data_IF_150400505851
#
_entry.id   IF_150400505851
#
_cell.length_a   1.000
_cell.length_b   1.000
_cell.length_c   1.000
_cell.angle_alpha   90.00
_cell.angle_beta   90.00
_cell.angle_gamma   90.00
#
_symmetry.space_group_name_H-M   'P 1'
#
loop_
_entity.id
_entity.type
_entity.pdbx_description
1 polymer ?
#
# COMPACT_ATOMS: atom_id res chain seq x y z
N UNK A 1 -21.97 57.53 -39.67
CA UNK A 1 -21.12 57.04 -37.99
C UNK A 1 -21.42 55.86 -37.78
N UNK A 2 -20.33 54.29 -38.44
CA UNK A 2 -20.92 53.60 -38.13
C UNK A 2 -19.48 52.49 -37.29
N UNK A 3 -19.30 52.44 -36.25
CA UNK A 3 -18.20 52.36 -35.70
C UNK A 3 -18.23 50.68 -35.17
N UNK A 4 -17.29 49.67 -35.81
CA UNK A 4 -17.26 48.59 -35.50
C UNK A 4 -16.98 47.85 -33.81
N UNK A 5 -17.99 47.15 -33.60
CA UNK A 5 -17.91 46.63 -32.64
C UNK A 5 -17.29 45.90 -31.84
N UNK A 6 -16.05 45.70 -31.39
CA UNK A 6 -14.77 44.96 -30.73
C UNK A 6 -15.40 44.19 -29.87
N UNK A 7 -15.34 42.78 -30.63
CA UNK A 7 -15.96 41.42 -30.30
C UNK A 7 -14.87 41.06 -28.99
N UNK A 8 -15.34 41.37 -28.18
CA UNK A 8 -13.94 41.13 -26.82
C UNK A 8 -13.74 39.60 -26.74
N UNK A 9 -12.81 38.87 -27.11
CA UNK A 9 -12.87 37.48 -26.69
C UNK A 9 -12.12 37.19 -25.30
N UNK A 10 -12.84 36.91 -24.53
CA UNK A 10 -13.18 36.61 -23.31
C UNK A 10 -12.62 35.04 -23.21
N UNK A 11 -10.84 35.25 -23.57
CA UNK A 11 -10.10 33.65 -23.12
C UNK A 11 -10.43 33.44 -22.00
N UNK A 12 -11.45 32.21 -21.75
CA UNK A 12 -11.32 31.46 -20.88
C UNK A 12 -10.16 31.05 -19.95
N UNK A 13 -9.79 31.34 -19.06
CA UNK A 13 -8.38 30.70 -18.63
C UNK A 13 -9.05 29.82 -18.28
N UNK A 14 -8.98 28.37 -18.85
CA UNK A 14 -8.85 26.93 -18.60
C UNK A 14 -8.87 27.12 -17.08
N UNK A 15 -9.25 27.30 -15.70
CA UNK A 15 -8.98 27.08 -14.09
C UNK A 15 -7.87 25.73 -14.30
N UNK A 16 -6.41 26.00 -13.78
CA UNK A 16 -5.60 25.03 -13.56
C UNK A 16 -6.33 23.53 -13.19
N UNK A 17 -8.00 23.53 -12.45
CA UNK A 17 -8.31 22.72 -11.09
C UNK A 17 -8.67 22.18 -12.77
N UNK A 18 -9.07 22.68 -13.85
CA UNK A 18 -10.15 21.62 -14.95
C UNK A 18 -9.11 20.86 -15.44
N UNK A 19 -7.83 21.14 -16.05
CA UNK A 19 -7.11 20.04 -16.59
C UNK A 19 -6.60 19.17 -15.41
N UNK A 20 -5.92 19.39 -14.23
CA UNK A 20 -6.20 18.35 -13.30
C UNK A 20 -7.47 16.51 -12.95
N UNK A 21 -8.13 16.98 -13.59
CA UNK A 21 -9.45 15.66 -13.35
C UNK A 21 -9.25 15.27 -15.58
N UNK A 22 -8.44 15.78 -16.06
CA UNK A 22 -8.64 15.33 -17.19
C UNK A 22 -7.84 13.92 -17.52
N UNK A 23 -8.92 12.52 -17.69
CA UNK A 23 -8.55 11.36 -17.41
C UNK A 23 -9.23 11.01 -17.43
N UNK A 24 -9.15 9.72 -18.46
CA UNK A 24 -7.57 8.79 -18.14
C UNK A 24 -7.01 9.68 -19.09
N UNK A 25 -5.48 9.89 -18.68
CA UNK A 25 -4.23 10.14 -19.48
C UNK A 25 -3.75 9.07 -20.02
N UNK A 26 -3.52 9.59 -21.57
CA UNK A 26 -2.60 8.74 -22.46
C UNK A 26 -1.08 8.04 -21.51
N UNK A 27 -0.86 7.16 -21.58
CA UNK A 27 0.67 7.41 -20.89
C UNK A 27 1.56 8.87 -21.65
N UNK A 28 2.04 9.37 -20.30
CA UNK A 28 3.01 9.89 -21.07
C UNK A 28 4.20 9.07 -21.83
N UNK A 29 5.42 10.20 -23.08
CA UNK A 29 6.00 9.05 -23.57
C UNK A 29 7.37 8.64 -22.78
N UNK A 30 7.22 7.29 -22.44
CA UNK A 30 8.05 6.41 -21.97
C UNK A 30 7.61 6.17 -21.12
N UNK A 31 6.34 6.45 -20.37
CA UNK A 31 6.05 5.86 -18.63
C UNK A 31 5.36 4.42 -19.28
N UNK A 32 5.38 3.82 -18.33
CA UNK A 32 5.59 2.03 -18.22
C UNK A 32 4.13 2.04 -17.99
N UNK A 33 2.62 2.60 -17.79
CA UNK A 33 1.30 2.43 -17.88
C UNK A 33 0.59 3.50 -18.20
N UNK A 34 -0.57 3.35 -19.02
CA UNK A 34 -1.72 4.66 -18.89
C UNK A 34 -2.75 4.32 -17.87
N UNK A 35 -3.68 5.45 -17.21
CA UNK A 35 -4.13 6.00 -16.41
C UNK A 35 -5.64 5.32 -17.22
N UNK A 36 -6.33 4.82 -16.21
CA UNK A 36 -7.71 3.84 -16.39
C UNK A 36 -8.66 4.89 -15.81
N UNK A 37 -10.19 4.16 -16.25
CA UNK A 37 -11.13 5.22 -15.53
C UNK A 37 -11.10 4.77 -14.37
N UNK A 38 -11.16 3.76 -13.31
CA UNK A 38 -11.21 3.66 -12.16
C UNK A 38 -10.02 4.29 -11.69
N UNK A 39 -8.79 4.68 -12.23
CA UNK A 39 -7.56 5.39 -11.36
C UNK A 39 -8.38 7.24 -11.79
N UNK A 40 -9.04 7.31 -12.35
CA UNK A 40 -9.53 8.92 -12.30
C UNK A 40 -10.23 9.52 -11.31
N UNK A 41 -10.68 9.53 -10.50
CA UNK A 41 -11.09 10.27 -8.80
C UNK A 41 -9.58 10.63 -7.99
N UNK A 42 -8.70 9.41 -8.01
CA UNK A 42 -7.93 9.33 -7.48
C UNK A 42 -6.62 10.07 -8.14
N UNK A 43 -6.36 9.93 -9.58
CA UNK A 43 -5.33 10.35 -10.16
C UNK A 43 -5.56 11.84 -10.07
N UNK A 44 -6.41 12.80 -10.23
CA UNK A 44 -7.21 14.43 -10.32
C UNK A 44 -6.62 14.88 -9.12
N UNK A 45 -7.26 14.16 -7.66
CA UNK A 45 -6.80 14.52 -6.36
C UNK A 45 -5.72 14.18 -6.19
N UNK A 46 -4.77 13.63 -6.60
CA UNK A 46 -3.51 13.45 -6.33
C UNK A 46 -2.47 14.75 -7.13
N UNK A 47 -3.49 15.24 -8.53
CA UNK A 47 -2.29 16.03 -8.74
C UNK A 47 -2.47 17.50 -8.31
N UNK A 48 -3.44 17.77 -8.42
CA UNK A 48 -4.16 18.79 -7.53
C UNK A 48 -3.25 19.30 -5.73
N UNK A 49 -3.02 18.13 -4.89
CA UNK A 49 -2.78 17.77 -3.73
C UNK A 49 -1.26 17.92 -3.94
N UNK A 50 -0.82 17.57 -4.90
CA UNK A 50 0.94 17.56 -5.32
C UNK A 50 1.08 19.07 -5.89
N UNK A 51 0.35 19.72 -6.17
CA UNK A 51 0.32 21.53 -7.03
C UNK A 51 0.54 22.35 -5.65
N UNK A 52 -0.14 21.84 -4.93
CA UNK A 52 -0.88 22.25 -3.49
C UNK A 52 0.72 22.36 -2.48
N UNK A 53 1.59 21.34 -2.30
CA UNK A 53 2.08 20.84 -1.63
C UNK A 53 3.24 21.14 -1.90
N UNK A 54 3.39 21.17 -3.57
CA UNK A 54 4.58 22.26 -3.35
C UNK A 54 4.85 23.23 -3.79
N UNK A 55 3.53 24.03 -3.12
CA UNK A 55 3.90 25.27 -2.66
C UNK A 55 3.21 25.40 -0.89
N UNK A 56 3.18 24.64 -0.82
CA UNK A 56 3.02 24.87 0.79
C UNK A 56 1.50 24.82 1.27
N UNK A 57 0.29 24.63 0.38
CA UNK A 57 -0.80 24.86 1.02
C UNK A 57 -1.55 24.10 1.45
N UNK A 58 -2.73 24.36 2.37
CA UNK A 58 -3.16 22.94 2.73
C UNK A 58 -3.94 22.47 1.92
N UNK A 59 -4.12 21.12 2.50
CA UNK A 59 -4.30 19.76 1.49
C UNK A 59 -5.83 19.63 2.19
N UNK A 60 -6.51 19.88 2.88
CA UNK A 60 -7.78 19.58 3.40
C UNK A 60 -9.01 19.91 2.42
N UNK A 61 -8.60 20.77 1.95
CA UNK A 61 -9.73 21.13 0.73
C UNK A 61 -9.87 20.73 -0.08
N UNK A 62 -8.82 19.81 -0.81
CA UNK A 62 -8.92 18.87 -1.95
C UNK A 62 -9.25 17.22 -1.18
N UNK A 63 -9.17 16.87 -0.05
CA UNK A 63 -9.30 16.02 0.55
C UNK A 63 -11.00 16.33 1.05
N UNK A 64 -11.31 16.64 1.04
CA UNK A 64 -12.99 17.51 1.42
C UNK A 64 -14.20 17.38 0.33
N UNK A 65 -12.68 18.11 -0.64
CA UNK A 65 -13.74 18.08 -2.29
C UNK A 65 -13.80 16.53 -3.00
N UNK A 66 -13.33 16.26 -3.06
CA UNK A 66 -12.36 15.03 -3.74
C UNK A 66 -12.08 13.84 -3.36
N UNK A 67 -12.12 13.43 -1.86
CA UNK A 67 -12.04 12.23 -1.08
C UNK A 67 -12.74 12.40 0.10
N UNK A 68 -13.86 12.83 0.31
CA UNK A 68 -14.16 13.08 1.75
C UNK A 68 -14.52 11.70 2.37
N UNK A 69 -14.89 10.43 2.01
CA UNK A 69 -14.54 9.52 2.59
C UNK A 69 -13.33 8.70 3.24
N UNK A 70 -12.07 9.40 2.53
CA UNK A 70 -11.31 9.26 3.21
C UNK A 70 -10.57 10.11 4.49
N UNK A 71 -10.92 11.09 4.42
CA UNK A 71 -10.88 12.23 5.48
C UNK A 71 -11.37 11.13 6.91
N UNK A 72 -12.93 10.97 6.77
CA UNK A 72 -13.66 10.31 7.52
C UNK A 72 -12.70 8.85 8.21
N UNK A 73 -12.44 8.22 7.17
CA UNK A 73 -11.35 7.34 7.65
C UNK A 73 -10.01 7.34 8.16
N UNK A 74 -9.17 8.20 8.31
CA UNK A 74 -8.64 8.77 8.46
C UNK A 74 -8.57 8.99 9.94
N UNK A 75 -9.52 10.07 10.60
CA UNK A 75 -10.19 10.36 12.11
C UNK A 75 -10.21 8.77 12.33
N UNK A 76 -11.39 8.06 12.13
CA UNK A 76 -11.53 6.85 12.68
C UNK A 76 -10.42 6.38 12.80
N UNK A 77 -9.74 5.81 12.06
CA UNK A 77 -8.20 4.98 11.90
C UNK A 77 -7.62 6.08 13.04
N UNK A 78 -6.87 7.42 13.55
CA UNK A 78 -6.50 7.86 14.29
C UNK A 78 -6.99 7.08 15.86
N UNK A 79 -8.19 7.28 16.01
CA UNK A 79 -9.09 7.02 17.37
C UNK A 79 -8.54 5.32 17.71
N UNK A 80 -7.47 4.22 16.77
CA UNK A 80 -7.33 2.82 16.81
C UNK A 80 -6.25 2.42 17.00
N UNK A 81 -5.98 0.96 17.12
CA UNK A 81 -4.66 0.39 17.50
C UNK A 81 -3.65 0.55 16.33
N UNK A 82 -4.74 0.08 14.81
CA UNK A 82 -4.34 -0.34 13.42
C UNK A 82 -3.07 0.20 12.93
N UNK A 83 -2.61 1.26 13.44
CA UNK A 83 -1.19 1.72 13.04
C UNK A 83 -0.15 0.91 13.53
N UNK A 84 -0.54 0.41 14.81
CA UNK A 84 0.92 -0.27 15.97
C UNK A 84 0.92 -1.80 14.82
N UNK A 85 0.55 -2.13 14.31
CA UNK A 85 0.61 -3.58 13.93
C UNK A 85 1.47 -3.15 12.45
N UNK A 86 2.00 -1.97 11.99
CA UNK A 86 2.59 -2.11 10.52
C UNK A 86 4.24 -1.72 11.12
N UNK A 87 4.93 -1.66 9.66
CA UNK A 87 6.72 -1.48 9.89
C UNK A 87 6.72 -0.05 9.71
N UNK A 88 7.69 0.10 8.78
CA UNK A 88 8.14 1.22 8.20
C UNK A 88 8.82 0.75 6.58
N UNK A 89 8.32 1.81 5.80
CA UNK A 89 8.45 1.60 4.24
C UNK A 89 9.25 3.18 3.65
N UNK A 90 10.15 2.45 2.09
CA UNK A 90 10.62 3.66 1.43
C UNK A 90 9.54 4.17 0.56
N UNK A 91 9.27 5.54 0.33
CA UNK A 91 8.92 6.12 -0.36
C UNK A 91 9.39 6.06 -2.06
N UNK A 92 10.10 5.35 -2.12
CA UNK A 92 10.85 5.27 -3.54
C UNK A 92 10.72 4.03 -4.27
N UNK A 93 9.87 3.94 -5.76
CA UNK A 93 10.35 2.59 -6.68
C UNK A 93 11.50 2.50 -6.96
N UNK A 94 12.66 1.88 -6.55
CA UNK A 94 14.04 1.76 -7.24
C UNK A 94 13.74 1.35 -8.99
N UNK A 95 13.15 0.14 -9.58
CA UNK A 95 12.73 -0.11 -10.54
C UNK A 95 12.53 0.86 -11.88
N UNK A 96 11.12 1.63 -10.89
CA UNK A 96 10.67 3.09 -11.90
C UNK A 96 11.22 4.57 -11.85
N UNK A 97 12.32 3.56 -10.54
CA UNK A 97 13.20 5.17 -10.73
C UNK A 97 12.57 6.32 -9.99
N UNK A 98 11.56 6.19 -8.90
CA UNK A 98 10.72 7.82 -8.42
C UNK A 98 9.94 7.27 -7.15
N UNK A 99 9.76 8.99 -7.12
CA UNK A 99 8.78 8.81 -5.22
C UNK A 99 7.29 8.28 -6.11
N UNK A 100 7.01 7.49 -5.16
CA UNK A 100 5.46 6.66 -5.22
C UNK A 100 4.46 7.75 -4.65
N UNK A 101 4.69 8.49 -3.41
CA UNK A 101 3.75 9.26 -3.20
C UNK A 101 4.31 10.62 -2.89
N UNK A 102 3.70 11.79 -3.34
CA UNK A 102 4.20 12.95 -3.14
C UNK A 102 4.56 13.36 -1.17
N UNK A 103 5.92 13.63 -0.69
CA UNK A 103 6.19 13.73 0.33
C UNK A 103 5.02 14.70 1.53
N UNK A 104 4.51 15.75 0.90
CA UNK A 104 3.65 16.38 1.50
C UNK A 104 2.31 16.09 1.63
N UNK A 105 2.17 14.84 0.84
CA UNK A 105 0.78 14.41 0.86
C UNK A 105 0.42 13.13 1.80
N UNK A 106 1.93 12.25 2.55
CA UNK A 106 2.35 11.37 3.31
C UNK A 106 2.20 12.25 4.45
N UNK A 107 3.04 13.85 4.69
CA UNK A 107 2.91 14.26 5.86
C UNK A 107 1.83 14.53 6.27
N UNK A 108 0.71 14.77 5.72
CA UNK A 108 -0.76 15.65 5.65
C UNK A 108 -1.69 14.07 6.27
N UNK A 109 -0.92 12.92 5.39
CA UNK A 109 -1.76 11.70 5.83
C UNK A 109 -1.55 11.26 7.15
N UNK A 110 0.05 11.34 7.56
CA UNK A 110 0.51 11.16 8.83
C UNK A 110 0.21 12.10 9.84
N UNK A 111 0.03 13.41 9.46
CA UNK A 111 -0.63 14.48 10.52
C UNK A 111 -1.66 13.71 11.20
N UNK A 112 -2.66 13.21 10.45
CA UNK A 112 -4.25 12.97 10.55
C UNK A 112 -4.37 11.93 11.04
N UNK A 113 -3.64 10.84 10.76
CA UNK A 113 -3.30 9.71 11.44
C UNK A 113 -2.80 9.56 13.09
N UNK A 114 -2.17 10.90 12.89
CA UNK A 114 -1.58 10.73 14.38
C UNK A 114 0.10 10.01 14.39
N UNK A 115 0.38 9.26 13.05
CA UNK A 115 1.13 8.38 13.15
C UNK A 115 2.54 9.37 12.74
N UNK A 116 3.59 8.73 13.22
CA UNK A 116 5.19 9.68 12.90
C UNK A 116 5.47 10.11 11.50
N UNK A 117 5.74 11.42 11.66
CA UNK A 117 6.08 11.73 10.23
C UNK A 117 7.09 11.26 9.70
N UNK A 118 6.91 11.41 8.05
CA UNK A 118 7.80 10.78 7.02
C UNK A 118 9.53 11.37 7.49
N UNK A 119 10.18 10.73 7.71
CA UNK A 119 12.20 10.90 7.26
C UNK A 119 12.83 10.71 6.33
N UNK A 120 13.13 11.76 5.53
CA UNK A 120 13.26 11.41 4.40
C UNK A 120 12.59 10.63 3.18
N UNK A 121 13.47 9.68 2.75
CA UNK A 121 12.24 8.03 2.19
C UNK A 121 11.44 7.48 2.61
N UNK A 122 11.71 7.83 4.19
CA UNK A 122 10.93 6.59 5.26
C UNK A 122 9.55 7.29 5.44
N UNK A 123 8.56 6.20 5.37
CA UNK A 123 7.35 6.61 5.85
C UNK A 123 6.61 5.65 6.84
N UNK A 124 5.68 5.45 7.19
CA UNK A 124 4.66 4.33 7.76
C UNK A 124 4.36 3.62 6.83
N UNK A 125 4.54 2.26 6.98
CA UNK A 125 4.34 1.37 5.90
C UNK A 125 2.60 1.28 5.51
N UNK A 126 1.42 1.31 7.06
CA UNK A 126 0.57 1.24 6.75
C UNK A 126 -0.10 2.47 6.06
N UNK A 127 0.42 3.62 6.59
CA UNK A 127 -0.49 4.93 5.86
C UNK A 127 0.01 4.75 4.75
N UNK A 128 1.39 4.35 4.01
CA UNK A 128 1.78 4.71 2.79
C UNK A 128 0.81 3.55 1.84
N UNK A 129 1.02 2.10 2.25
CA UNK A 129 0.69 1.07 1.05
C UNK A 129 -0.57 0.84 0.75
N UNK A 130 -1.43 2.15 2.03
CA UNK A 130 -2.95 2.20 2.22
C UNK A 130 -3.54 3.53 1.03
N UNK A 131 -3.64 4.38 2.07
CA UNK A 131 -4.19 5.51 1.69
C UNK A 131 -2.97 6.29 0.84
N UNK A 132 -2.17 6.04 1.17
CA UNK A 132 -0.90 6.67 0.16
C UNK A 132 -0.69 6.59 -1.32
N UNK A 133 -0.79 5.20 -1.28
CA UNK A 133 -1.02 4.56 -2.43
C UNK A 133 -2.21 5.05 -3.49
N UNK A 134 -3.03 5.12 -3.25
CA UNK A 134 -4.41 6.05 -3.57
C UNK A 134 -4.00 7.23 -4.61
N UNK A 135 -2.99 8.17 -4.23
CA UNK A 135 -2.80 9.18 -4.31
C UNK A 135 -1.54 8.62 -5.31
N UNK A 136 -0.71 7.84 -5.31
CA UNK A 136 0.37 7.87 -6.13
C UNK A 136 0.48 7.31 -7.80
N UNK A 137 1.01 8.68 -7.88
CA UNK A 137 1.00 8.89 -9.59
C UNK A 137 2.62 8.28 -10.35
N UNK A 138 2.92 7.51 -9.66
CA UNK A 138 4.25 6.51 -10.26
C UNK A 138 3.57 5.62 -11.23
N UNK A 139 3.86 5.58 -12.75
CA UNK A 139 3.51 4.65 -13.19
C UNK A 139 4.71 3.36 -13.40
N UNK A 140 4.26 2.38 -13.34
CA UNK A 140 5.18 1.02 -13.17
C UNK A 140 5.01 -0.22 -14.39
N UNK A 141 5.94 -0.88 -14.68
CA UNK A 141 5.29 -1.81 -15.51
C UNK A 141 4.51 -2.68 -15.11
N UNK A 142 3.77 -3.23 -13.92
CA UNK A 142 2.88 -3.58 -12.97
C UNK A 142 1.79 -2.48 -13.18
N UNK A 143 1.52 -1.59 -13.91
CA UNK A 143 0.28 -0.67 -13.22
C UNK A 143 0.72 0.53 -12.22
N UNK A 144 0.09 1.30 -11.88
CA UNK A 144 -0.56 2.23 -10.93
C UNK A 144 -0.44 1.40 -9.22
N UNK A 145 0.17 2.19 -8.13
CA UNK A 145 0.35 0.99 -7.37
C UNK A 145 -1.28 1.21 -6.70
N UNK A 146 -1.75 2.31 -6.81
CA UNK A 146 -3.35 2.03 -6.50
C UNK A 146 -4.23 1.58 -7.09
N UNK A 147 -4.07 0.52 -8.18
CA UNK A 147 -4.89 -0.51 -9.15
C UNK A 147 -4.66 -1.37 -7.79
N UNK A 148 -4.26 -1.70 -6.70
CA UNK A 148 -4.17 -2.66 -5.52
C UNK A 148 -5.18 -2.44 -4.91
N UNK A 149 -6.22 -1.34 -4.74
CA UNK A 149 -7.00 -0.93 -3.88
C UNK A 149 -8.59 -0.77 -4.77
N UNK A 150 -7.82 0.16 -5.80
CA UNK A 150 -9.17 0.53 -6.57
C UNK A 150 -9.68 -0.83 -7.50
N UNK A 151 -8.90 -1.68 -7.89
CA UNK A 151 -9.52 -3.02 -8.22
C UNK A 151 -10.21 -4.14 -7.50
N UNK A 152 -11.44 -4.44 -7.76
CA UNK A 152 -11.57 -6.03 -6.85
C UNK A 152 -11.34 -7.38 -6.61
N UNK A 153 -10.09 -7.41 -7.03
CA UNK A 153 -8.67 -8.67 -7.55
C UNK A 153 -9.05 -9.29 -6.08
N UNK A 154 -8.36 -8.56 -4.59
CA UNK A 154 -8.16 -8.96 -3.77
C UNK A 154 -9.57 -10.05 -3.55
N UNK A 155 -10.71 -9.39 -3.44
CA UNK A 155 -12.20 -9.22 -3.02
C UNK A 155 -12.79 -10.53 -3.66
N UNK A 156 -12.85 -10.50 -4.93
CA UNK A 156 -12.75 -11.76 -6.39
C UNK A 156 -12.05 -12.78 -6.26
N UNK A 157 -10.51 -12.60 -5.79
CA UNK A 157 -10.04 -13.81 -5.35
C UNK A 157 -10.15 -14.55 -4.13
N UNK A 158 -10.25 -14.09 -3.23
CA UNK A 158 -10.59 -14.48 -1.84
C UNK A 158 -12.02 -14.77 -1.54
N UNK A 159 -13.11 -14.31 -2.54
CA UNK A 159 -14.54 -14.08 -1.98
C UNK A 159 -14.93 -13.59 -1.45
N UNK A 160 -14.33 -12.21 -1.27
CA UNK A 160 -14.90 -11.42 -0.01
C UNK A 160 -16.00 -10.19 -0.74
N UNK A 161 -17.08 -9.51 -0.28
CA UNK A 161 -17.82 -8.71 -0.56
C UNK A 161 -16.88 -7.59 -1.50
N UNK A 162 -16.95 -7.01 -2.82
CA UNK A 162 -16.02 -6.47 -3.04
C UNK A 162 -16.76 -4.61 -2.52
N UNK A 163 -15.05 -4.48 -2.72
CA UNK A 163 -14.88 -3.05 -2.18
C UNK A 163 -14.64 -3.01 0.15
N UNK A 164 -14.93 -4.10 0.21
CA UNK A 164 -14.54 -4.41 1.87
C UNK A 164 -13.25 -4.35 1.67
N UNK A 165 -11.99 -4.47 0.58
CA UNK A 165 -10.60 -3.98 1.27
C UNK A 165 -9.92 -3.09 0.21
N UNK A 166 -11.01 -2.20 -0.25
CA UNK A 166 -11.24 -0.91 -1.53
C UNK A 166 -11.62 0.40 -0.77
N UNK A 167 -11.49 1.82 -1.21
CA UNK A 167 -10.89 2.64 -0.78
C UNK A 167 -12.45 3.53 -0.05
N UNK A 168 -13.52 2.74 -0.25
CA UNK A 168 -14.77 3.24 0.46
C UNK A 168 -15.75 1.86 0.15
N UNK A 169 -15.00 1.73 2.06
CA UNK A 169 -15.49 -0.27 2.62
C UNK A 169 -17.04 0.36 2.61
N UNK A 170 -18.33 -0.46 2.81
CA UNK A 170 -18.87 -0.55 3.59
C UNK A 170 -19.55 -0.27 4.93
N UNK A 171 -18.10 -1.28 5.38
CA UNK A 171 -18.04 -0.92 6.61
C UNK A 171 -16.36 -1.20 6.97
N UNK A 172 -15.86 -0.65 8.16
CA UNK A 172 -14.82 -0.37 9.10
C UNK A 172 -14.02 1.09 7.88
N UNK A 173 -12.94 0.56 7.51
CA UNK A 173 -11.92 1.60 7.06
C UNK A 173 -10.87 0.83 6.05
N UNK A 174 -10.06 1.17 4.89
CA UNK A 174 -9.14 0.98 4.03
C UNK A 174 -8.09 -0.01 4.95
N UNK A 175 -7.70 0.96 5.65
CA UNK A 175 -6.57 0.88 6.45
C UNK A 175 -6.82 -0.58 7.44
N UNK A 176 -8.20 -0.50 8.34
CA UNK A 176 -8.38 -1.47 9.33
C UNK A 176 -8.59 -2.28 8.56
N UNK A 177 -9.60 -2.68 7.21
CA UNK A 177 -10.07 -4.05 6.73
C UNK A 177 -8.66 -4.65 6.22
N UNK A 178 -8.02 -4.08 5.19
CA UNK A 178 -6.23 -4.37 4.75
C UNK A 178 -5.32 -4.96 5.84
N UNK A 179 -5.39 -3.97 7.36
CA UNK A 179 -4.27 -5.10 8.26
C UNK A 179 -5.35 -6.12 8.88
N UNK A 180 -6.92 -6.13 9.40
CA UNK A 180 -7.62 -7.47 9.52
C UNK A 180 -6.93 -8.85 8.56
N UNK A 181 -6.98 -8.04 7.42
CA UNK A 181 -7.07 -9.31 6.23
C UNK A 181 -5.74 -9.77 6.44
N UNK A 182 -5.12 -8.90 6.01
CA UNK A 182 -2.87 -9.13 5.90
C UNK A 182 -2.94 -9.86 7.47
N UNK A 183 -2.94 -9.39 8.52
CA UNK A 183 -2.87 -9.83 10.28
C UNK A 183 -3.00 -10.94 10.28
N UNK A 184 -4.60 -11.21 9.65
CA UNK A 184 -5.21 -12.79 9.93
C UNK A 184 -4.25 -13.91 8.94
N UNK A 185 -3.27 -12.91 8.11
CA UNK A 185 -2.96 -14.32 7.58
C UNK A 185 -1.28 -14.28 7.82
N UNK A 186 -1.17 -13.33 8.05
CA UNK A 186 0.76 -13.22 8.69
C UNK A 186 1.03 -13.19 9.94
N UNK A 187 0.04 -12.77 10.74
CA UNK A 187 0.47 -12.67 12.34
C UNK A 187 -0.33 -13.42 13.19
N UNK A 188 -0.85 -14.43 12.98
CA UNK A 188 -1.80 -15.88 13.59
C UNK A 188 -0.97 -16.18 14.02
N UNK A 189 0.14 -16.77 13.61
CA UNK A 189 1.07 -17.98 14.46
C UNK A 189 2.14 -17.17 15.74
N UNK A 190 2.21 -15.50 15.90
CA UNK A 190 2.49 -14.71 16.47
C UNK A 190 2.01 -14.37 17.67
N UNK A 191 2.13 -15.15 19.20
CA UNK A 191 1.09 -14.57 19.84
C UNK A 191 1.01 -12.87 20.22
N UNK A 192 1.86 -12.40 20.42
CA UNK A 192 1.91 -11.19 20.68
C UNK A 192 1.54 -9.95 19.46
N UNK A 193 1.64 -10.29 18.27
CA UNK A 193 1.13 -9.45 16.94
C UNK A 193 -0.57 -9.96 17.01
N UNK A 194 -0.50 -11.46 17.37
CA UNK A 194 -2.04 -11.73 16.84
C UNK A 194 -2.77 -10.76 18.10
N UNK A 195 -2.71 -11.33 19.63
CA UNK A 195 -3.23 -9.92 20.42
C UNK A 195 -3.26 -8.83 20.26
N UNK A 196 -2.07 -8.11 19.69
CA UNK A 196 -2.60 -6.60 19.44
C UNK A 196 -3.76 -6.53 18.00
N UNK A 197 -3.89 -7.50 16.64
CA UNK A 197 -4.53 -7.65 15.82
C UNK A 197 -5.96 -7.89 16.27
N UNK A 198 -6.49 -9.00 17.77
CA UNK A 198 -7.37 -8.93 18.21
C UNK A 198 -8.10 -7.48 18.54
N UNK A 199 -7.66 -6.69 18.95
CA UNK A 199 -8.23 -5.06 19.28
C UNK A 199 -8.35 -4.46 18.22
N UNK A 200 -7.94 -4.87 17.36
CA UNK A 200 -8.33 -4.09 15.71
C UNK A 200 -9.33 -4.71 15.08
N UNK A 201 -9.59 -6.06 15.15
CA UNK A 201 -10.90 -6.91 14.62
C UNK A 201 -12.24 -6.10 15.08
N UNK A 202 -12.70 -5.78 15.61
CA UNK A 202 -13.72 -4.74 16.33
C UNK A 202 -14.33 -3.88 15.33
N UNK A 203 -13.19 -3.18 14.15
CA UNK A 203 -13.19 -2.02 13.56
C UNK A 203 -13.52 -2.33 12.31
N UNK A 204 -12.89 -3.73 11.56
CA UNK A 204 -13.10 -4.25 10.59
C UNK A 204 -14.36 -4.22 10.11
N UNK A 205 -14.78 -4.37 8.81
CA UNK A 205 -15.62 -5.22 7.69
C UNK A 205 -15.90 -6.20 8.44
N UNK A 206 -17.28 -6.76 8.69
CA UNK A 206 -17.87 -8.14 9.14
C UNK A 206 -17.20 -9.67 7.69
N UNK A 207 -16.87 -9.33 6.49
CA UNK A 207 -16.93 -10.53 5.95
C UNK A 207 -15.02 -10.37 6.01
N UNK A 208 -14.54 -9.49 6.31
CA UNK A 208 -13.33 -9.44 6.58
C UNK A 208 -12.19 -10.14 7.48
N UNK A 209 -13.62 -9.62 9.06
CA UNK A 209 -13.34 -10.36 9.84
C UNK A 209 -13.05 -11.66 10.10
N UNK A 210 -14.21 -12.40 9.62
CA UNK A 210 -14.71 -13.71 9.27
C UNK A 210 -13.50 -14.26 8.38
N UNK A 211 -13.05 -13.58 7.54
CA UNK A 211 -11.68 -14.54 6.48
C UNK A 211 -10.78 -14.11 7.50
N UNK A 212 -10.61 -13.30 8.58
CA UNK A 212 -9.36 -13.22 9.30
C UNK A 212 -9.51 -14.13 10.61
N UNK A 213 -10.84 -14.74 10.78
CA UNK A 213 -10.37 -15.43 11.92
C UNK A 213 -10.34 -17.01 11.48
N UNK A 214 -10.83 -17.83 10.17
CA UNK A 214 -10.52 -18.45 9.90
C UNK A 214 -9.15 -19.38 9.80
N UNK A 215 -8.64 -20.20 9.15
CA UNK A 215 -7.75 -21.10 9.09
C UNK A 215 -7.28 -21.05 7.56
N UNK A 216 -6.59 -20.30 7.29
CA UNK A 216 -5.78 -20.33 5.55
C UNK A 216 -5.01 -20.75 5.62
N UNK A 217 -4.92 -21.34 4.37
CA UNK A 217 -3.83 -21.98 3.83
C UNK A 217 -3.15 -21.35 2.98
N UNK A 218 -1.82 -21.30 3.52
CA UNK A 218 -0.66 -20.44 2.73
C UNK A 218 0.67 -21.01 2.77
N UNK A 219 1.68 -20.93 1.39
CA UNK A 219 2.93 -21.31 1.59
C UNK A 219 3.66 -19.73 2.09
N UNK A 220 4.35 -19.96 3.23
CA UNK A 220 5.31 -18.80 3.92
C UNK A 220 6.81 -19.08 3.20
N UNK A 221 6.91 -17.97 2.36
CA UNK A 221 8.58 -17.87 2.55
C UNK A 221 9.50 -16.81 3.86
N UNK A 222 10.68 -17.89 4.25
CA UNK A 222 11.10 -17.06 5.38
C UNK A 222 12.15 -17.11 4.81
N UNK A 223 12.91 -15.52 4.76
CA UNK A 223 14.37 -15.26 5.19
C UNK A 223 14.98 -14.64 6.08
N UNK A 224 15.73 -15.25 6.83
CA UNK A 224 16.04 -14.58 8.41
C UNK A 224 17.67 -14.67 8.19
N UNK A 225 17.98 -13.27 8.77
CA UNK A 225 19.35 -13.08 9.07
C UNK A 225 19.65 -12.81 10.68
N UNK A 226 21.04 -12.54 10.53
CA UNK A 226 21.67 -11.92 12.27
C UNK A 226 21.80 -10.89 12.05
N UNK A 227 21.28 -9.86 12.45
CA UNK A 227 22.63 -8.47 12.34
C UNK A 227 23.56 -8.57 13.86
N UNK A 228 24.21 -7.38 13.49
CA UNK A 228 24.80 -6.96 14.60
C UNK A 228 24.55 -6.91 15.97
N UNK A 229 25.07 -7.34 17.24
CA UNK A 229 24.70 -7.56 18.39
C UNK A 229 23.65 -8.49 18.26
N UNK A 230 23.31 -9.73 17.54
CA UNK A 230 22.64 -10.74 17.71
C UNK A 230 21.20 -10.59 17.67
N UNK A 231 20.70 -8.97 16.70
CA UNK A 231 19.41 -9.23 16.53
C UNK A 231 19.16 -10.20 15.34
N UNK A 232 17.90 -10.65 15.79
CA UNK A 232 17.49 -11.68 14.68
C UNK A 232 16.13 -10.45 13.45
N UNK A 233 15.78 -10.90 12.33
CA UNK A 233 15.40 -9.90 11.92
C UNK A 233 14.78 -11.41 10.79
N UNK A 234 13.97 -11.43 10.48
CA UNK A 234 13.22 -12.84 9.57
C UNK A 234 11.80 -11.55 8.61
N UNK A 235 12.57 -11.67 7.24
CA UNK A 235 11.18 -11.13 6.38
C UNK A 235 10.41 -12.09 6.48
N UNK A 236 9.10 -12.33 5.76
CA UNK A 236 7.88 -12.94 5.73
C UNK A 236 7.46 -12.42 4.57
N UNK A 237 7.22 -13.70 3.45
CA UNK A 237 6.01 -13.82 2.64
C UNK A 237 5.16 -14.88 2.42
N UNK A 238 3.83 -14.33 2.57
CA UNK A 238 2.93 -15.36 2.59
C UNK A 238 2.43 -15.38 1.50
N UNK A 239 1.84 -16.32 0.93
CA UNK A 239 1.33 -16.43 -0.44
C UNK A 239 -0.16 -17.41 -0.47
N UNK A 240 -0.99 -16.34 -0.21
CA UNK A 240 -2.66 -17.26 -0.30
C UNK A 240 -3.06 -17.50 -1.66
N UNK A 241 -3.21 -18.85 -1.76
CA UNK A 241 -4.18 -18.68 -3.19
C UNK A 241 -5.81 -18.39 -3.37
N UNK A 242 -5.62 -17.95 -4.47
CA UNK A 242 -7.24 -17.18 -4.51
C UNK A 242 -8.02 -18.36 -4.90
N UNK A 243 -9.29 -18.40 -5.04
CA UNK A 243 -10.65 -19.01 -5.25
C UNK A 243 -10.46 -19.22 -6.38
N UNK A 244 -10.54 -18.43 -7.52
CA UNK A 244 -10.30 -18.02 -8.62
C UNK A 244 -9.43 -17.05 -9.13
N UNK A 245 -8.96 -17.27 -10.29
CA UNK A 245 -7.99 -15.96 -10.98
C UNK A 245 -8.71 -14.81 -11.13
N UNK A 246 -8.25 -14.10 -10.38
CA UNK A 246 -8.71 -12.43 -10.71
C UNK A 246 -7.62 -11.45 -11.06
N UNK A 247 -8.11 -10.38 -12.23
CA UNK A 247 -6.77 -9.67 -12.57
C UNK A 247 -5.52 -9.90 -13.46
N UNK A 248 -5.36 -10.75 -13.65
CA UNK A 248 -4.65 -11.84 -14.45
C UNK A 248 -3.83 -12.59 -12.87
N UNK A 249 -4.18 -12.49 -11.73
CA UNK A 249 -3.44 -12.73 -10.40
C UNK A 249 -4.42 -13.78 -9.80
N UNK A 250 -3.43 -14.85 -8.84
CA UNK A 250 -3.78 -16.28 -8.72
C UNK A 250 -3.21 -15.98 -7.32
N UNK A 251 -2.78 -15.43 -6.12
CA UNK A 251 -2.40 -15.54 -5.05
C UNK A 251 -2.54 -13.85 -4.57
N UNK A 252 -2.81 -13.95 -3.14
CA UNK A 252 -2.46 -12.52 -2.52
C UNK A 252 -0.95 -12.41 -1.77
N UNK A 253 -0.23 -11.86 -1.90
CA UNK A 253 0.91 -11.71 -1.17
C UNK A 253 0.37 -10.78 0.32
N UNK A 254 1.59 -11.20 1.14
CA UNK A 254 1.21 -10.42 2.11
C UNK A 254 2.98 -10.60 2.78
N UNK A 255 3.39 -9.65 2.94
CA UNK A 255 4.81 -9.31 3.35
C UNK A 255 4.70 -8.54 4.73
N UNK A 256 5.46 -9.36 5.76
CA UNK A 256 5.64 -8.91 7.18
C UNK A 256 7.39 -9.30 7.73
N UNK A 257 7.33 -8.62 8.50
CA UNK A 257 8.27 -8.68 9.27
C UNK A 257 8.89 -9.14 10.66
N UNK A 258 9.34 -9.95 11.17
CA UNK A 258 9.49 -10.31 12.13
C UNK A 258 10.84 -10.17 13.28
N UNK A 259 11.04 -9.12 13.83
CA UNK A 259 12.35 -8.13 14.74
C UNK A 259 12.47 -8.75 16.09
N UNK A 260 13.57 -9.16 16.44
CA UNK A 260 13.70 -9.70 17.99
C UNK A 260 13.53 -8.20 19.17
N UNK A 261 14.00 -7.10 18.39
CA UNK A 261 14.72 -6.21 19.01
C UNK A 261 12.87 -5.60 19.04
N UNK A 262 11.76 -5.68 18.08
CA UNK A 262 10.45 -5.57 18.84
C UNK A 262 9.78 -6.78 19.32
N UNK A 263 10.33 -7.57 19.38
CA UNK A 263 10.05 -9.24 20.51
C UNK A 263 8.32 -9.45 19.49
N UNK A 264 8.52 -9.03 17.90
CA UNK A 264 6.99 -9.34 17.05
C UNK A 264 7.15 -8.82 15.60
N UNK A 265 5.85 -9.22 15.20
CA UNK A 265 6.23 -9.07 13.33
C UNK A 265 4.86 -8.00 13.55
N UNK A 266 5.22 -7.17 12.02
CA UNK A 266 4.23 -6.25 11.97
C UNK A 266 4.57 -6.56 10.36
N UNK A 267 3.33 -5.56 9.95
CA UNK A 267 2.97 -5.76 8.68
C UNK A 267 3.73 -4.72 7.51
N UNK A 268 3.83 -5.39 6.42
CA UNK A 268 4.59 -3.99 5.73
C UNK A 268 3.49 -3.59 4.51
N UNK A 269 2.86 -4.23 3.57
CA UNK A 269 2.37 -4.79 2.33
C UNK A 269 1.20 -5.94 2.16
N UNK A 270 0.32 -5.80 1.15
CA UNK A 270 -0.37 -6.58 0.83
C UNK A 270 -0.89 -6.31 -0.76
N UNK A 271 -0.65 -7.01 -1.89
CA UNK A 271 -1.25 -7.13 -2.95
C UNK A 271 -1.38 -8.49 -3.97
N UNK A 272 -2.35 -8.79 -4.39
CA UNK A 272 -2.15 -10.01 -5.42
C UNK A 272 -1.04 -10.08 -6.51
N UNK A 273 -0.50 -11.08 -6.53
CA UNK A 273 0.29 -11.25 -7.41
C UNK A 273 0.00 -12.93 -8.64
N UNK A 274 0.85 -12.78 -9.83
CA UNK A 274 0.66 -14.26 -10.44
C UNK A 274 1.10 -15.19 -9.87
N UNK A 275 0.58 -16.47 -11.11
CA UNK A 275 1.24 -17.85 -10.29
C UNK A 275 2.70 -18.06 -10.38
N UNK A 276 3.59 -17.39 -11.86
CA UNK A 276 4.84 -17.43 -12.11
C UNK A 276 5.78 -16.95 -10.82
N UNK A 277 5.30 -15.91 -10.41
CA UNK A 277 5.65 -15.20 -9.60
C UNK A 277 5.95 -16.14 -7.84
N UNK A 278 5.19 -16.76 -7.44
CA UNK A 278 4.92 -17.45 -6.79
C UNK A 278 6.10 -18.75 -6.90
N UNK A 279 5.82 -19.12 -8.26
CA UNK A 279 6.80 -20.21 -8.60
C UNK A 279 8.44 -20.13 -7.92
N UNK A 280 8.80 -18.83 -8.39
CA UNK A 280 10.36 -18.01 -8.80
C UNK A 280 10.40 -17.92 -7.17
N UNK A 281 9.51 -17.30 -6.47
CA UNK A 281 9.93 -16.71 -4.84
C UNK A 281 9.84 -18.43 -3.76
N UNK A 282 9.58 -19.54 -4.60
CA UNK A 282 9.43 -20.54 -3.56
C UNK A 282 10.72 -21.87 -4.35
N UNK A 283 10.65 -21.28 -5.27
CA UNK A 283 11.58 -22.47 -6.24
C UNK A 283 13.10 -22.86 -4.95
N UNK A 284 13.18 -24.30 -5.01
CA UNK A 284 13.99 -25.17 -4.13
C UNK A 284 15.40 -24.40 -4.49
N UNK A 285 16.00 -24.13 -5.37
CA UNK A 285 17.29 -23.57 -6.06
C UNK A 285 17.37 -22.10 -5.49
N UNK A 286 16.71 -21.64 -4.60
CA UNK A 286 16.42 -20.25 -4.18
C UNK A 286 16.57 -20.32 -2.30
N UNK A 287 16.44 -21.61 -2.03
CA UNK A 287 16.07 -21.66 -0.63
C UNK A 287 17.60 -22.38 -0.05
N UNK A 288 17.79 -22.64 1.25
CA UNK A 288 18.50 -23.32 2.19
C UNK A 288 19.30 -21.90 2.84
N UNK A 289 20.64 -22.07 3.36
CA UNK A 289 21.60 -21.34 3.89
C UNK A 289 22.32 -20.44 3.07
N UNK A 290 23.18 -19.42 3.68
CA UNK A 290 23.99 -18.36 2.82
C UNK A 290 22.98 -17.76 1.59
N UNK A 291 21.91 -17.85 1.22
CA UNK A 291 21.05 -17.43 0.72
C UNK A 291 21.08 -15.98 0.90
N UNK A 292 21.49 -14.71 -0.45
CA UNK A 292 21.14 -13.77 0.06
C UNK A 292 20.03 -12.94 0.58
N UNK A 293 19.55 -12.13 1.41
CA UNK A 293 18.67 -11.60 2.49
C UNK A 293 18.43 -9.86 2.12
N UNK A 294 17.86 -9.27 1.33
CA UNK A 294 17.41 -8.31 1.55
C UNK A 294 15.80 -7.53 1.90
N UNK A 295 15.48 -6.72 2.16
CA UNK A 295 14.28 -6.04 2.46
C UNK A 295 13.35 -6.07 0.50
N UNK A 296 12.60 -6.23 0.54
CA UNK A 296 11.55 -6.23 -0.66
C UNK A 296 10.10 -5.63 -0.54
N UNK A 297 9.83 -4.75 -1.34
CA UNK A 297 8.30 -4.24 -1.52
C UNK A 297 8.11 -3.16 -1.05
N UNK A 298 8.95 -2.10 -0.74
CA UNK A 298 9.54 -0.50 -0.27
C UNK A 298 9.35 -1.59 1.51
N UNK A 299 9.68 -2.46 1.84
CA UNK A 299 10.14 -2.76 3.44
C UNK A 299 11.35 -1.68 3.91
N UNK A 300 11.08 -0.92 4.84
CA UNK A 300 12.48 -0.33 5.75
C UNK A 300 12.84 -1.48 6.85
N UNK A 301 13.67 -1.93 6.87
CA UNK A 301 13.81 -2.02 8.61
C UNK A 301 15.15 -2.02 8.81
N UNK A 302 15.49 -0.72 9.62
CA UNK A 302 16.64 -0.39 10.40
C UNK A 302 17.59 -1.43 10.44
N UNK A 303 19.08 -1.16 10.14
CA UNK A 303 20.84 -2.37 9.80
C UNK A 303 20.13 -2.92 9.13
N UNK A 304 19.43 -3.21 8.35
CA UNK A 304 19.18 -4.24 7.17
C UNK A 304 19.05 -3.35 5.82
N UNK A 305 17.90 -2.63 5.48
CA UNK A 305 17.90 -1.99 4.78
C UNK A 305 18.87 -1.00 4.09
N UNK A 306 19.23 -1.11 2.79
CA UNK A 306 20.80 -0.29 2.59
C UNK A 306 22.15 -0.62 3.28
N UNK A 307 22.11 -1.24 3.57
CA UNK A 307 23.37 -1.56 4.44
C UNK A 307 24.13 -2.42 4.22
N UNK A 308 23.80 -3.05 2.56
CA UNK A 308 24.83 -3.97 1.68
C UNK A 308 23.99 -5.67 1.83
N UNK A 309 24.66 -6.50 1.26
CA UNK A 309 24.22 -7.92 0.60
C UNK A 309 24.68 -8.60 2.27
N UNK A 310 23.22 -8.83 2.63
CA UNK A 310 23.05 -9.95 3.67
C UNK A 310 23.27 -11.82 2.83
N UNK A 311 23.62 -12.79 4.16
CA UNK A 311 23.54 -13.86 3.65
C UNK A 311 23.03 -14.37 4.85
N UNK A 312 21.47 -14.79 4.51
CA UNK A 312 20.70 -15.62 5.05
C UNK A 312 20.67 -17.07 5.04
N UNK A 313 19.61 -17.50 5.96
CA UNK A 313 18.70 -18.80 5.65
C UNK A 313 17.29 -18.53 4.91
N UNK A 314 17.15 -19.21 3.37
CA UNK A 314 15.59 -19.07 3.35
C UNK A 314 14.91 -20.40 3.29
N UNK A 315 13.90 -20.10 3.97
CA UNK A 315 12.95 -21.68 3.83
C UNK A 315 11.47 -21.28 3.63
N UNK A 316 10.71 -22.72 2.91
CA UNK A 316 9.89 -22.10 2.37
C UNK A 316 8.98 -23.28 3.78
N UNK A 317 7.55 -22.87 4.21
CA UNK A 317 6.74 -23.77 4.75
C UNK A 317 5.22 -23.26 4.63
N UNK A 318 4.26 -24.87 4.81
CA UNK A 318 2.85 -24.90 4.01
C UNK A 318 1.93 -24.57 5.35
N UNK A 319 1.57 -23.96 5.79
CA UNK A 319 0.32 -23.75 6.55
C UNK A 319 -1.11 -24.09 6.01
#
# INVERSE_FOLDING_TARGET
MTGPLKILAVLFLLSPAAYAFDCPQKAAPGAAAAEKAEDCPWAGAARLMAVKADKHEDLEPVFAAHAPGILRQLETDRASAVLGLWGESINYDELANGVIVHPGILSFISARLGAAQPRGKIAHAGLEHTYGYLFSFLPTKFGFKRARWVRPDIEDGLGLARGSAGPAPAEGTLLANVTCLAGGIALKDEPAAFAQLARVMPHCAAPVRAYASRPVRRARLSEEVLLQGGRKVVLRTDFVPFKKAAGGNSHLLVYSVYDSAQRRAYLVTAFPVNEGFVKNAVAPAGLGAGKPVQTRYNAYVEGLTDAGKFKGTRSVSVH
#
